data_IF_847432966463
#
_entry.id   IF_847432966463
#
_cell.length_a   1.000
_cell.length_b   1.000
_cell.length_c   1.000
_cell.angle_alpha   90.00
_cell.angle_beta   90.00
_cell.angle_gamma   90.00
#
_symmetry.space_group_name_H-M   'P 1'
#
loop_
_entity.id
_entity.type
_entity.pdbx_description
1 polymer ?
#
# COMPACT_ATOMS: atom_id res chain seq x y z
N UNK A 1 8.57 6.51 5.22
CA UNK A 1 8.04 7.08 6.12
C UNK A 1 8.40 5.47 6.66
N UNK A 2 7.85 5.26 7.84
CA UNK A 2 8.09 3.88 8.63
C UNK A 2 7.05 3.91 9.40
N UNK A 3 6.79 2.53 8.83
CA UNK A 3 4.78 1.81 9.32
C UNK A 3 5.24 1.28 11.14
N UNK A 4 6.33 1.14 12.05
CA UNK A 4 6.56 1.10 13.27
C UNK A 4 5.02 0.56 14.34
N UNK A 5 4.67 -0.31 14.68
CA UNK A 5 4.07 -0.64 15.29
C UNK A 5 3.27 0.49 16.75
N UNK A 6 2.70 0.95 16.73
CA UNK A 6 2.32 1.71 17.92
C UNK A 6 3.06 3.08 17.63
N UNK A 7 4.07 3.31 16.44
CA UNK A 7 4.86 5.09 17.16
C UNK A 7 4.86 4.84 15.14
N UNK A 8 4.22 5.42 14.53
CA UNK A 8 4.19 5.51 13.27
C UNK A 8 5.14 6.92 12.87
N UNK A 9 5.92 6.93 12.11
CA UNK A 9 6.86 7.76 11.87
C UNK A 9 6.75 8.74 10.09
N UNK A 10 7.21 9.88 10.48
CA UNK A 10 6.70 10.54 9.20
C UNK A 10 7.91 11.52 9.16
N UNK A 11 7.76 12.05 7.43
CA UNK A 11 8.80 13.42 7.39
C UNK A 11 8.06 14.08 7.34
N UNK A 12 8.27 15.85 8.22
CA UNK A 12 7.37 16.26 8.01
C UNK A 12 6.77 16.99 7.50
N UNK A 13 7.14 16.90 6.27
CA UNK A 13 6.47 17.51 4.62
C UNK A 13 5.29 16.69 4.44
N UNK A 14 5.03 15.66 5.24
CA UNK A 14 4.42 14.47 4.62
C UNK A 14 3.35 13.96 6.12
N UNK A 15 3.31 14.96 6.94
CA UNK A 15 2.68 15.00 8.01
C UNK A 15 1.94 16.25 8.36
N UNK A 16 2.58 17.51 8.67
CA UNK A 16 2.28 18.62 8.75
C UNK A 16 1.73 18.91 7.84
N UNK A 17 0.66 20.18 7.75
CA UNK A 17 0.12 20.36 7.21
C UNK A 17 -0.51 22.24 7.79
N UNK A 18 0.14 23.32 7.05
CA UNK A 18 -0.36 24.39 7.22
C UNK A 18 -1.26 25.61 6.38
N UNK A 19 -2.26 25.78 6.54
CA UNK A 19 -3.63 26.44 5.77
C UNK A 19 -3.27 27.40 5.39
N UNK A 20 -2.01 28.27 5.41
CA UNK A 20 -1.79 29.43 5.05
C UNK A 20 -0.91 29.18 3.57
N UNK A 21 0.07 28.56 3.50
CA UNK A 21 1.46 27.84 2.95
C UNK A 21 1.63 26.77 2.20
N UNK A 22 0.29 25.76 2.91
CA UNK A 22 0.25 24.32 1.84
C UNK A 22 -0.67 24.32 1.31
N UNK A 23 -1.02 23.63 -0.44
CA UNK A 23 -1.74 23.46 -1.23
C UNK A 23 -2.58 22.55 -0.75
N UNK A 24 -3.92 22.57 -1.47
CA UNK A 24 -5.19 21.38 -1.29
C UNK A 24 -4.24 19.76 -1.82
N UNK A 25 -3.45 20.12 -2.85
CA UNK A 25 -2.42 18.70 -2.70
C UNK A 25 -1.78 18.52 -2.05
N UNK A 26 -0.85 19.03 -1.07
CA UNK A 26 -0.36 18.67 0.19
C UNK A 26 -1.06 18.01 1.32
N UNK A 27 -2.44 18.69 1.82
CA UNK A 27 -3.77 18.20 2.17
C UNK A 27 -4.00 16.71 2.06
N UNK A 28 -4.57 16.32 0.38
CA UNK A 28 -4.55 15.45 0.02
C UNK A 28 -3.76 14.53 0.60
N UNK A 29 -2.30 14.75 -0.10
CA UNK A 29 -1.29 13.68 -0.20
C UNK A 29 -0.73 13.22 1.91
N UNK A 30 -1.16 14.33 2.54
CA UNK A 30 -0.83 13.99 4.29
C UNK A 30 -1.81 12.88 4.37
N UNK A 31 -3.12 13.26 3.87
CA UNK A 31 -4.46 12.37 4.51
C UNK A 31 -3.99 11.25 3.58
N UNK A 32 -3.58 10.87 2.77
CA UNK A 32 -3.39 9.67 1.51
C UNK A 32 -2.30 8.63 2.76
N UNK A 33 -0.75 9.79 2.85
CA UNK A 33 -0.27 8.88 3.25
C UNK A 33 -0.25 8.58 4.96
N UNK A 34 -1.16 9.18 5.79
CA UNK A 34 -1.44 8.90 7.28
C UNK A 34 -2.69 7.59 7.03
N UNK A 35 -3.43 7.64 6.20
CA UNK A 35 -4.14 6.83 5.41
C UNK A 35 -3.09 4.88 5.33
N UNK A 36 -2.35 5.18 4.24
CA UNK A 36 -1.36 4.27 4.07
C UNK A 36 -0.41 3.49 5.14
N UNK A 37 0.18 4.48 6.34
CA UNK A 37 0.68 4.07 7.07
C UNK A 37 -0.09 2.82 8.40
N UNK A 38 -1.61 3.55 8.56
CA UNK A 38 -2.34 3.38 9.19
C UNK A 38 -2.91 2.11 8.75
N UNK A 39 -3.08 2.02 7.20
CA UNK A 39 -3.50 0.26 6.96
C UNK A 39 -2.24 -0.47 7.00
N UNK A 40 -0.64 -0.51 7.09
CA UNK A 40 0.28 -1.35 7.75
C UNK A 40 0.13 -1.99 8.92
N UNK A 41 -0.95 -1.61 10.03
CA UNK A 41 -1.41 -2.00 11.63
C UNK A 41 -1.89 -3.62 10.97
N UNK A 42 -2.78 -3.20 10.19
CA UNK A 42 -2.70 -4.94 9.63
C UNK A 42 -2.32 -5.14 8.45
N UNK A 43 -2.07 -4.33 7.39
CA UNK A 43 -1.26 -5.23 6.24
C UNK A 43 0.11 -5.24 6.41
N UNK A 44 0.69 -6.06 7.44
CA UNK A 44 2.38 -6.03 7.11
C UNK A 44 3.26 -6.09 8.33
N UNK A 45 2.34 -5.84 9.73
CA UNK A 45 2.24 -5.58 11.41
C UNK A 45 1.51 -6.79 11.65
N UNK A 46 0.35 -6.80 11.55
CA UNK A 46 -0.65 -8.23 11.76
C UNK A 46 -0.20 -9.23 11.22
N UNK A 47 -0.31 -9.17 9.85
CA UNK A 47 -0.22 -9.94 9.22
C UNK A 47 0.96 -9.67 7.92
N UNK A 48 2.71 -10.31 8.60
CA UNK A 48 3.46 -10.44 7.83
C UNK A 48 4.15 -11.17 6.49
N UNK A 49 4.48 -11.07 5.28
CA UNK A 49 4.94 -11.72 4.59
C UNK A 49 6.10 -12.55 5.11
N UNK A 50 6.18 -14.02 4.42
CA UNK A 50 7.25 -14.61 4.92
C UNK A 50 8.48 -13.75 4.33
N UNK A 51 8.79 -13.24 3.23
CA UNK A 51 10.09 -12.84 2.44
C UNK A 51 9.80 -12.23 1.77
N UNK A 52 10.21 -10.86 1.39
CA UNK A 52 10.44 -9.66 0.78
C UNK A 52 10.27 -9.71 -0.58
N UNK A 53 10.06 -10.93 -1.75
CA UNK A 53 10.00 -11.39 -2.47
C UNK A 53 8.39 -10.70 -3.07
N UNK A 54 7.45 -10.94 -1.93
CA UNK A 54 6.23 -10.89 -1.75
C UNK A 54 5.67 -9.60 -1.43
N UNK A 55 6.81 -8.65 -1.16
CA UNK A 55 6.61 -7.40 0.05
C UNK A 55 5.63 -6.15 -1.10
N UNK A 56 4.90 -6.59 -2.44
CA UNK A 56 3.69 -5.79 -2.55
C UNK A 56 2.34 -5.98 -2.04
N UNK A 57 2.21 -7.26 -1.51
CA UNK A 57 1.31 -7.78 -0.87
C UNK A 57 1.01 -6.41 0.79
N UNK A 58 2.06 -6.28 1.05
CA UNK A 58 2.19 -4.95 2.22
C UNK A 58 1.88 -3.95 1.29
N UNK A 59 2.85 -3.33 0.73
CA UNK A 59 2.76 -2.29 -0.12
C UNK A 59 1.47 -2.24 -0.68
N UNK A 60 1.43 -2.94 -1.70
CA UNK A 60 0.49 -2.80 -2.75
C UNK A 60 -1.34 -2.88 -1.86
N UNK A 61 -1.35 -3.45 -0.76
CA UNK A 61 -2.98 -3.43 0.36
C UNK A 61 -2.46 -2.01 0.50
N UNK A 62 -1.84 -1.58 1.05
CA UNK A 62 -1.58 -0.57 2.20
C UNK A 62 -2.07 0.97 0.94
N UNK A 63 -0.92 0.45 -0.10
CA UNK A 63 -1.40 1.87 -0.95
C UNK A 63 -3.18 1.92 -1.84
N UNK A 64 -3.42 0.61 -2.04
CA UNK A 64 -5.03 0.39 -2.60
C UNK A 64 -6.04 0.68 -1.23
N UNK A 65 -5.88 0.55 -0.21
CA UNK A 65 -7.12 1.08 0.94
C UNK A 65 -6.74 2.59 1.20
N UNK A 66 -5.07 3.25 1.41
CA UNK A 66 -5.27 4.26 1.27
C UNK A 66 -6.15 5.38 1.19
N UNK A 67 -6.48 5.21 -0.19
CA UNK A 67 -7.26 5.64 -0.66
C UNK A 67 -8.92 5.65 -0.67
N UNK A 68 -9.03 4.47 0.04
CA UNK A 68 -10.49 4.41 0.72
C UNK A 68 -10.40 5.24 2.01
N UNK A 69 -10.05 4.98 2.59
CA UNK A 69 -9.26 5.76 3.85
C UNK A 69 -9.36 7.26 3.47
N UNK A 70 -8.65 7.50 2.89
CA UNK A 70 -8.68 9.39 2.49
C UNK A 70 -10.14 9.68 1.92
N UNK A 71 -10.70 8.91 1.56
CA UNK A 71 -11.68 9.13 0.65
C UNK A 71 -13.13 9.08 1.50
N UNK A 72 -12.68 7.92 2.85
CA UNK A 72 -13.34 8.15 3.63
C UNK A 72 -13.62 8.84 4.79
N UNK A 73 -12.26 9.70 4.98
CA UNK A 73 -11.75 10.56 5.60
C UNK A 73 -12.75 12.06 5.36
N UNK A 74 -12.77 11.90 3.94
CA UNK A 74 -12.50 13.57 3.32
C UNK A 74 -13.73 13.57 1.76
N UNK A 75 -14.93 12.93 2.01
CA UNK A 75 -15.83 12.36 1.11
C UNK A 75 -15.69 13.00 0.03
N UNK A 76 -15.79 14.73 -0.07
CA UNK A 76 -15.47 15.71 -0.80
C UNK A 76 -14.51 15.67 -2.09
N UNK A 77 -13.61 15.48 -1.72
CA UNK A 77 -12.11 15.85 -2.12
C UNK A 77 -12.45 14.76 -3.75
N UNK A 78 -13.06 13.83 -3.86
CA UNK A 78 -12.86 12.86 -4.84
C UNK A 78 -11.50 12.33 -5.08
N UNK A 79 -11.10 11.79 -4.40
CA UNK A 79 -9.57 11.73 -4.48
C UNK A 79 -9.18 10.76 -5.76
N UNK A 80 -8.82 10.93 -6.88
CA UNK A 80 -8.24 10.38 -8.01
C UNK A 80 -7.09 9.41 -7.86
N UNK A 81 -7.03 8.36 -7.60
CA UNK A 81 -5.86 7.54 -8.04
C UNK A 81 -5.08 7.68 -9.32
N UNK A 82 -4.07 7.93 -9.97
CA UNK A 82 -3.56 8.28 -11.14
C UNK A 82 -2.37 7.27 -11.39
N UNK A 83 -2.86 6.50 -12.01
CA UNK A 83 -2.09 4.70 -12.26
C UNK A 83 -0.99 5.15 -13.53
N UNK A 84 0.11 5.96 -13.18
CA UNK A 84 1.62 5.94 -13.74
C UNK A 84 2.27 4.71 -13.51
N UNK A 85 2.07 3.72 -13.61
CA UNK A 85 2.71 2.35 -13.34
C UNK A 85 2.68 2.14 -14.51
N UNK A 86 1.99 1.93 -15.22
CA UNK A 86 1.90 1.12 -17.05
C UNK A 86 3.14 1.91 -17.34
N UNK A 87 3.65 3.09 -17.79
CA UNK A 87 4.88 3.70 -18.27
C UNK A 87 5.65 2.74 -17.80
N UNK A 88 5.89 2.27 -16.72
CA UNK A 88 7.22 1.70 -15.86
C UNK A 88 7.04 0.48 -16.04
N UNK A 89 5.65 -0.57 -16.07
CA UNK A 89 5.41 -1.39 -16.53
C UNK A 89 5.36 -2.05 -18.17
N UNK A 90 5.10 -1.26 -18.81
CA UNK A 90 5.51 -1.23 -20.35
C UNK A 90 7.20 -1.79 -20.78
N UNK A 91 7.78 -1.51 -19.70
CA UNK A 91 9.23 -1.50 -20.23
C UNK A 91 9.60 -2.97 -19.90
N UNK A 92 11.26 -3.20 -21.00
CA UNK A 92 11.65 -4.52 -20.71
C UNK A 92 12.38 -4.47 -19.55
N UNK A 93 12.81 -3.42 -19.17
CA UNK A 93 13.15 -3.31 -17.49
C UNK A 93 12.33 -3.67 -16.25
N UNK A 94 11.33 -3.91 -16.71
CA UNK A 94 9.91 -4.02 -15.43
C UNK A 94 10.17 -5.16 -15.02
N UNK A 95 9.46 -5.75 -14.15
CA UNK A 95 9.56 -7.30 -13.32
C UNK A 95 8.25 -7.16 -12.77
N UNK A 96 8.15 -8.62 -12.52
CA UNK A 96 7.15 -9.15 -12.17
C UNK A 96 6.38 -8.63 -10.22
N UNK A 97 5.05 -8.76 -10.30
CA UNK A 97 4.96 -8.24 -8.80
C UNK A 97 5.60 -9.13 -7.53
N UNK A 98 5.35 -10.70 -7.72
CA UNK A 98 6.68 -11.60 -7.00
C UNK A 98 7.37 -12.39 -7.61
N UNK A 99 8.63 -12.62 -7.06
CA UNK A 99 9.68 -13.12 -7.46
C UNK A 99 10.10 -14.64 -6.88
N UNK A 100 10.77 -15.65 -7.05
CA UNK A 100 11.50 -16.67 -6.16
C UNK A 100 12.16 -15.86 -4.80
N UNK A 101 11.69 -16.64 -3.51
CA UNK A 101 12.28 -15.95 -2.84
C UNK A 101 13.84 -16.51 -2.87
N UNK A 102 14.37 -17.37 -3.20
CA UNK A 102 15.97 -17.39 -3.69
C UNK A 102 16.43 -16.43 -4.64
N UNK A 103 15.92 -15.63 -5.14
CA UNK A 103 16.50 -14.47 -5.95
C UNK A 103 16.58 -13.37 -5.29
N UNK A 104 16.25 -13.17 -3.89
CA UNK A 104 16.17 -11.99 -3.46
C UNK A 104 17.28 -12.21 -2.00
N UNK A 105 18.24 -11.87 -2.01
CA UNK A 105 19.48 -12.57 -1.22
C UNK A 105 20.06 -11.10 -0.18
N UNK A 106 20.66 -10.55 -0.86
CA UNK A 106 21.21 -8.97 -0.53
C UNK A 106 20.47 -8.01 -0.53
N UNK A 107 20.68 -7.30 0.37
CA UNK A 107 19.63 -6.10 1.27
C UNK A 107 19.85 -5.31 0.02
N UNK A 108 20.44 -5.03 -1.32
CA UNK A 108 20.08 -4.02 -2.03
C UNK A 108 19.43 -4.69 -3.31
N UNK A 109 18.93 -6.02 -3.41
CA UNK A 109 17.93 -6.79 -4.05
C UNK A 109 16.35 -6.69 -3.20
N UNK A 110 16.51 -6.59 -1.76
CA UNK A 110 15.26 -6.38 -0.97
C UNK A 110 14.50 -4.71 -1.74
N UNK A 111 15.64 -3.38 -1.39
CA UNK A 111 15.30 -2.35 -1.46
C UNK A 111 14.99 -2.23 -2.90
N UNK A 112 15.40 -2.66 -4.03
CA UNK A 112 15.07 -3.13 -5.48
C UNK A 112 13.62 -3.20 -5.52
N UNK A 113 13.11 -4.31 -4.74
CA UNK A 113 11.61 -4.64 -4.58
C UNK A 113 10.71 -3.11 -3.99
N UNK A 114 11.17 -2.48 -3.34
CA UNK A 114 10.31 -0.89 -2.65
C UNK A 114 10.02 -0.10 -4.37
N UNK A 115 9.34 -0.44 -5.04
CA UNK A 115 9.61 0.73 -6.14
C UNK A 115 7.69 0.86 -6.53
N UNK A 116 7.45 1.40 -8.05
CA UNK A 116 6.49 1.67 -8.39
C UNK A 116 5.44 0.53 -9.14
N UNK A 117 6.02 -1.09 -8.83
CA UNK A 117 5.47 -2.36 -9.29
C UNK A 117 4.83 -2.26 -8.29
N UNK A 118 5.53 -2.60 -6.92
CA UNK A 118 4.92 -3.07 -5.78
C UNK A 118 3.81 -2.64 -5.04
N UNK A 119 3.90 -1.07 -5.53
CA UNK A 119 3.15 -0.11 -4.17
C UNK A 119 2.04 0.25 -5.29
N UNK A 120 1.84 0.70 -6.68
CA UNK A 120 1.36 0.82 -7.64
C UNK A 120 0.10 0.14 -8.32
N UNK A 121 1.30 -1.18 -9.38
CA UNK A 121 0.82 -2.72 -9.67
C UNK A 121 0.29 -3.37 -8.80
N UNK A 122 0.23 -3.06 -7.77
CA UNK A 122 -0.02 -4.33 -6.70
C UNK A 122 -1.21 -3.66 -6.45
N UNK A 123 -1.24 -2.75 -5.51
CA UNK A 123 -2.70 -1.74 -5.33
C UNK A 123 -4.10 -2.10 -6.75
N UNK A 124 -3.04 -1.70 -7.40
CA UNK A 124 -4.26 -1.74 -9.04
C UNK A 124 -4.91 -3.18 -9.47
N UNK A 125 -4.20 -4.30 -9.23
CA UNK A 125 -4.14 -5.55 -8.99
C UNK A 125 -5.79 -5.94 -8.39
N UNK A 126 -4.91 -5.42 -6.63
CA UNK A 126 -5.79 -5.58 -5.99
C UNK A 126 -7.72 -4.82 -5.85
N UNK A 127 -7.40 -3.83 -6.79
CA UNK A 127 -8.42 -2.98 -6.61
C UNK A 127 -9.61 -3.95 -7.45
N UNK A 128 -8.77 -4.21 -9.09
CA UNK A 128 -9.11 -5.29 -10.10
C UNK A 128 -9.38 -6.64 -9.25
N UNK A 129 -9.40 -7.02 -8.29
CA UNK A 129 -9.78 -8.42 -7.94
C UNK A 129 -11.37 -8.09 -7.15
N UNK A 130 -10.81 -7.03 -6.76
CA UNK A 130 -12.49 -6.55 -5.65
C UNK A 130 -13.45 -6.42 -6.49
N UNK A 131 -13.32 -5.37 -7.84
CA UNK A 131 -14.43 -5.22 -8.39
C UNK A 131 -14.87 -6.44 -8.84
N UNK A 132 -14.03 -7.39 -9.14
CA UNK A 132 -14.08 -8.80 -9.97
C UNK A 132 -15.18 -9.10 -8.85
N UNK A 133 -14.32 -9.64 -7.51
CA UNK A 133 -15.39 -10.14 -6.69
C UNK A 133 -16.56 -9.95 -5.91
N UNK A 134 -16.57 -8.36 -6.16
CA UNK A 134 -17.64 -7.02 -5.35
C UNK A 134 -16.72 -7.03 -4.36
N UNK A 135 -17.32 -5.78 -3.26
CA UNK A 135 -16.27 -5.51 -1.94
C UNK A 135 -16.76 -6.29 -1.01
N UNK A 136 -18.13 -7.20 -0.75
CA UNK A 136 -18.21 -7.29 0.48
C UNK A 136 -17.80 -8.83 0.61
N UNK A 137 -17.05 -9.39 -0.56
CA UNK A 137 -16.91 -10.90 -0.75
C UNK A 137 -15.44 -10.83 -0.64
N UNK A 138 -14.48 -9.71 -0.99
CA UNK A 138 -13.38 -9.07 -0.70
C UNK A 138 -13.28 -9.02 0.31
N UNK A 139 -13.64 -8.30 1.27
CA UNK A 139 -13.56 -7.65 2.41
C UNK A 139 -13.90 -9.12 3.73
N UNK A 140 -14.70 -9.94 3.42
CA UNK A 140 -15.03 -11.49 3.40
C UNK A 140 -13.65 -12.24 3.63
N UNK A 141 -13.13 -12.40 2.29
CA UNK A 141 -12.12 -13.21 2.04
C UNK A 141 -10.98 -12.76 2.70
N UNK A 142 -10.93 -11.16 3.41
CA UNK A 142 -9.45 -10.78 4.43
C UNK A 142 -9.86 -11.03 5.47
N UNK A 143 -11.13 -10.84 5.96
CA UNK A 143 -11.41 -11.25 7.63
C UNK A 143 -11.32 -12.98 7.72
N UNK A 144 -11.42 -13.63 6.66
CA UNK A 144 -11.07 -15.31 6.79
C UNK A 144 -9.24 -15.11 6.88
N UNK A 145 -8.85 -14.54 5.80
CA UNK A 145 -7.28 -14.53 6.24
C UNK A 145 -6.87 -14.17 7.18
N UNK A 146 -7.20 -13.08 7.61
CA UNK A 146 -6.43 -12.01 9.19
C UNK A 146 -6.71 -13.15 10.36
N UNK A 147 -8.10 -13.77 10.53
CA UNK A 147 -8.18 -14.61 11.38
C UNK A 147 -7.40 -15.98 11.38
N UNK A 148 -7.40 -16.41 10.09
CA UNK A 148 -6.46 -17.72 9.66
C UNK A 148 -5.27 -17.23 10.84
N UNK A 149 -4.17 -15.96 10.04
CA UNK A 149 -2.98 -16.07 10.53
C UNK A 149 -2.92 -15.40 11.95
N UNK A 150 -4.10 -14.95 12.86
CA UNK A 150 -4.01 -14.68 14.54
C UNK A 150 -4.35 -16.21 14.93
N UNK A 151 -4.66 -17.47 14.29
CA UNK A 151 -4.40 -18.37 14.75
C UNK A 151 -3.23 -19.15 15.30
N UNK A 152 -2.55 -18.54 14.10
CA UNK A 152 -1.19 -19.14 14.20
C UNK A 152 0.02 -18.63 14.66
N UNK A 153 -0.55 -17.51 15.27
CA UNK A 153 0.45 -16.39 15.73
C UNK A 153 0.30 -16.77 17.64
#
# INVERSE_FOLDING_TARGET
MMLNWGLVTYRETNLLYDPETSSSRNKEKTATIIAHELAHMWFGNLVTLRWWNEVWLNEGFASYVAYLGADHAEPTWNVVRTDFFFAVDALTSSHPLSSNEDSIVLPNQISEQFDVISYSKGAAVLRMLSDVLSEPVFIQGLSVCFCIFLLVS
#
